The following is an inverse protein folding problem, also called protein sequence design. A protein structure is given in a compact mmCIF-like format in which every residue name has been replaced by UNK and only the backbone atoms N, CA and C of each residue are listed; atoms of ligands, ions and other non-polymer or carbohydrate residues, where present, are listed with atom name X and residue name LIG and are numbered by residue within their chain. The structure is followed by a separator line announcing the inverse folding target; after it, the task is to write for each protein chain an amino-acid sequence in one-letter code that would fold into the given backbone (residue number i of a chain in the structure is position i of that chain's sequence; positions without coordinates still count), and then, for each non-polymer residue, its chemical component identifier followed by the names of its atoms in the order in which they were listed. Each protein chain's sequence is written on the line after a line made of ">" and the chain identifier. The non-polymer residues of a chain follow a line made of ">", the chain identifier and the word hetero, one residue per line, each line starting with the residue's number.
data_IF_037702425298
#
_entry.id   IF_037702425298
#
_cell.length_a   1.000
_cell.length_b   1.000
_cell.length_c   1.000
_cell.angle_alpha   90.00
_cell.angle_beta   90.00
_cell.angle_gamma   90.00
#
_symmetry.space_group_name_H-M   'P 1'
#
loop_
_entity.id
_entity.type
_entity.pdbx_description
1 polymer ?
#
# COMPACT_ATOMS: atom_id res chain seq x y z
N UNK A 1 10.95 68.54 52.30
CA UNK A 1 11.24 67.89 51.45
C UNK A 1 11.76 66.56 51.49
N UNK A 2 11.00 65.37 51.53
CA UNK A 2 11.30 63.79 51.87
C UNK A 2 11.40 63.15 50.90
N UNK A 3 12.41 62.58 50.32
CA UNK A 3 12.75 61.94 49.35
C UNK A 3 12.19 60.59 49.96
N UNK A 4 10.99 59.79 48.95
CA UNK A 4 10.94 58.67 48.66
C UNK A 4 11.63 57.67 48.04
N UNK A 5 12.39 56.25 48.76
CA UNK A 5 13.37 55.87 48.16
C UNK A 5 12.12 54.66 47.30
N UNK A 6 12.09 54.55 45.83
CA UNK A 6 10.95 53.45 45.39
C UNK A 6 12.17 52.13 45.76
N UNK A 7 11.65 51.28 46.15
CA UNK A 7 12.40 49.72 46.08
C UNK A 7 11.93 48.74 44.99
N UNK A 8 12.72 48.93 43.93
CA UNK A 8 12.50 47.90 42.82
C UNK A 8 12.70 46.33 43.49
N UNK A 9 11.30 45.59 43.56
CA UNK A 9 12.28 44.19 43.93
C UNK A 9 12.07 43.32 42.42
N UNK A 10 13.27 42.86 42.06
CA UNK A 10 13.72 42.12 41.09
C UNK A 10 13.05 40.84 41.27
N UNK A 11 12.13 40.43 40.54
CA UNK A 11 11.51 39.04 40.51
C UNK A 11 12.48 37.89 39.72
N UNK A 12 13.58 36.98 39.87
CA UNK A 12 14.00 36.55 39.37
C UNK A 12 13.35 34.77 39.02
N UNK A 13 12.64 34.98 38.17
CA UNK A 13 12.20 33.60 37.85
C UNK A 13 13.26 32.55 37.29
N UNK A 14 13.24 31.50 38.13
CA UNK A 14 14.30 30.60 37.86
C UNK A 14 13.70 29.70 36.44
N UNK A 15 14.82 29.69 35.70
CA UNK A 15 14.94 29.18 34.46
C UNK A 15 15.22 27.99 34.72
N UNK A 16 14.16 27.48 34.29
CA UNK A 16 13.87 25.58 34.59
C UNK A 16 14.42 25.16 32.94
N UNK A 17 15.81 24.59 33.04
CA UNK A 17 16.42 24.36 31.90
C UNK A 17 15.50 23.29 31.07
N UNK A 18 14.74 23.69 29.79
CA UNK A 18 14.03 23.09 28.87
C UNK A 18 14.67 21.42 29.07
N UNK A 19 14.63 20.80 29.23
CA UNK A 19 14.62 19.02 28.86
C UNK A 19 14.50 19.27 27.15
N UNK A 20 15.23 19.09 26.39
CA UNK A 20 15.06 18.87 25.07
C UNK A 20 15.11 17.25 25.11
N UNK A 21 13.77 17.14 25.13
CA UNK A 21 13.61 15.16 24.95
C UNK A 21 13.86 15.48 23.23
N UNK A 22 14.85 15.11 23.43
CA UNK A 22 15.90 14.51 22.05
C UNK A 22 15.12 13.45 21.80
N UNK A 23 13.68 13.52 21.11
CA UNK A 23 13.18 12.23 20.29
C UNK A 23 14.28 11.90 19.38
N UNK A 24 14.87 11.11 19.85
CA UNK A 24 15.58 9.83 19.32
C UNK A 24 14.50 9.40 18.01
N UNK A 25 14.21 10.10 16.88
CA UNK A 25 13.74 9.04 15.90
C UNK A 25 14.77 7.75 15.09
N UNK A 26 13.95 6.56 16.45
CA UNK A 26 14.79 5.36 16.41
C UNK A 26 14.27 4.96 14.68
N UNK A 27 15.57 4.78 13.98
CA UNK A 27 15.58 4.74 12.71
C UNK A 27 14.89 2.91 12.54
N UNK A 28 13.86 2.68 11.45
CA UNK A 28 13.07 1.33 11.35
C UNK A 28 14.04 0.36 11.40
N UNK A 29 13.67 -0.73 11.51
CA UNK A 29 14.43 -1.95 11.46
C UNK A 29 14.18 -2.89 10.13
N UNK A 30 15.26 -3.09 9.72
CA UNK A 30 15.52 -3.76 7.91
C UNK A 30 15.93 -4.67 8.60
N UNK A 31 15.63 -5.76 7.28
CA UNK A 31 16.34 -7.51 7.63
C UNK A 31 17.63 -7.26 7.66
N UNK A 32 18.05 -8.45 8.01
CA UNK A 32 19.44 -8.95 8.36
C UNK A 32 20.03 -7.64 9.80
N UNK A 33 19.40 -7.13 10.28
CA UNK A 33 20.38 -6.43 11.31
C UNK A 33 19.25 -6.98 12.77
N UNK A 34 20.20 -6.83 13.78
CA UNK A 34 19.63 -7.81 14.62
C UNK A 34 18.36 -7.44 15.68
N UNK A 35 18.36 -6.12 15.39
CA UNK A 35 16.18 -5.90 15.59
C UNK A 35 15.45 -6.78 15.02
N UNK A 36 15.87 -7.38 13.80
CA UNK A 36 14.83 -8.16 13.18
C UNK A 36 14.75 -9.24 13.62
N UNK A 37 12.57 -9.90 13.65
CA UNK A 37 12.53 -10.45 13.98
C UNK A 37 13.12 -12.07 14.32
N UNK A 38 12.93 -12.94 15.05
CA UNK A 38 13.54 -14.34 14.92
C UNK A 38 12.18 -15.00 14.01
N UNK A 39 12.88 -16.31 14.46
CA UNK A 39 11.65 -17.27 13.65
C UNK A 39 10.76 -17.63 14.67
N UNK A 40 10.63 -17.53 15.68
CA UNK A 40 9.52 -17.97 17.13
C UNK A 40 8.40 -16.74 16.64
N UNK A 41 9.07 -15.39 16.66
CA UNK A 41 8.14 -14.17 16.13
C UNK A 41 7.49 -14.48 15.21
N UNK A 42 8.11 -14.42 13.95
CA UNK A 42 7.23 -15.12 12.42
C UNK A 42 6.44 -15.93 12.87
N UNK A 43 6.70 -17.43 13.35
CA UNK A 43 5.75 -18.21 13.69
C UNK A 43 4.31 -17.77 14.40
N UNK A 44 4.83 -16.79 15.31
CA UNK A 44 3.41 -16.38 16.13
C UNK A 44 2.97 -15.43 15.58
N UNK A 45 3.67 -14.53 14.36
CA UNK A 45 2.42 -13.89 13.08
C UNK A 45 2.07 -15.18 12.54
N UNK A 46 2.66 -15.86 12.19
CA UNK A 46 1.96 -17.13 11.20
C UNK A 46 0.53 -17.16 11.73
N UNK A 47 0.71 -18.05 12.96
CA UNK A 47 -0.47 -18.73 13.70
C UNK A 47 -2.14 -17.43 13.92
N UNK A 48 -1.61 -15.97 13.13
CA UNK A 48 -3.03 -15.14 13.84
C UNK A 48 -3.05 -14.38 12.03
N UNK A 49 -2.82 -14.96 10.75
CA UNK A 49 -2.90 -14.82 9.73
C UNK A 49 -3.99 -15.63 8.91
N UNK A 50 -4.38 -15.58 7.73
CA UNK A 50 -5.14 -16.49 6.92
C UNK A 50 -4.17 -17.59 5.80
N UNK A 51 -3.11 -16.86 5.58
CA UNK A 51 -1.89 -17.18 4.42
C UNK A 51 -0.68 -17.83 5.29
N UNK A 52 -0.10 -18.58 4.99
CA UNK A 52 1.67 -19.05 5.00
C UNK A 52 2.43 -17.69 4.93
N UNK A 53 3.04 -17.06 5.48
CA UNK A 53 4.29 -15.97 5.48
C UNK A 53 4.61 -16.24 3.77
N UNK A 54 4.67 -14.61 3.22
CA UNK A 54 5.85 -14.89 1.59
C UNK A 54 6.74 -14.82 2.24
N UNK A 55 8.00 -14.75 0.82
CA UNK A 55 9.13 -14.97 1.04
C UNK A 55 9.58 -14.18 -0.59
N UNK A 56 8.95 -12.97 -0.93
CA UNK A 56 8.96 -12.30 -1.91
C UNK A 56 10.05 -12.22 -2.76
N UNK A 57 10.97 -12.74 -4.29
CA UNK A 57 11.92 -12.75 -4.44
C UNK A 57 11.65 -12.04 -5.99
N UNK A 58 13.01 -11.52 -6.59
CA UNK A 58 12.83 -10.73 -7.99
C UNK A 58 11.90 -11.96 -8.99
N UNK A 59 10.86 -11.61 -9.75
CA UNK A 59 10.34 -12.99 -10.55
C UNK A 59 11.96 -13.82 -11.88
N UNK A 60 12.92 -12.26 -11.89
CA UNK A 60 13.80 -13.02 -12.67
C UNK A 60 14.61 -13.80 -12.26
N UNK A 61 14.29 -14.01 -10.55
CA UNK A 61 15.38 -14.73 -10.19
C UNK A 61 15.09 -16.39 -10.70
N UNK A 62 14.38 -17.11 -11.22
CA UNK A 62 14.67 -17.78 -11.96
C UNK A 62 15.00 -18.32 -12.95
N UNK A 63 15.57 -17.84 -13.31
CA UNK A 63 16.23 -17.27 -14.37
C UNK A 63 18.01 -17.67 -14.07
N UNK A 64 18.23 -17.82 -12.41
CA UNK A 64 19.34 -17.92 -11.98
C UNK A 64 19.35 -19.38 -11.68
N UNK A 65 20.93 -19.85 -11.33
CA UNK A 65 21.95 -19.07 -11.52
C UNK A 65 21.59 -19.85 -13.36
N UNK A 66 22.36 -18.91 -14.39
CA UNK A 66 22.15 -19.40 -15.77
C UNK A 66 22.41 -20.28 -16.12
N UNK A 67 23.66 -21.28 -15.57
CA UNK A 67 23.79 -22.87 -15.60
C UNK A 67 22.91 -23.51 -15.05
N UNK A 68 22.31 -23.27 -13.98
CA UNK A 68 21.52 -24.29 -13.81
C UNK A 68 19.99 -23.23 -13.59
N UNK A 69 18.62 -22.82 -14.28
CA UNK A 69 18.06 -21.97 -13.95
C UNK A 69 16.70 -22.73 -13.09
N UNK A 70 16.56 -21.93 -11.86
CA UNK A 70 16.01 -22.35 -10.76
C UNK A 70 14.28 -22.80 -11.19
N UNK A 71 13.90 -22.11 -12.10
CA UNK A 71 12.48 -22.17 -12.36
C UNK A 71 12.28 -22.08 -14.03
N UNK A 72 11.30 -21.77 -14.74
CA UNK A 72 10.93 -21.38 -16.10
C UNK A 72 10.88 -19.84 -16.41
N UNK A 73 12.55 -19.86 -16.92
CA UNK A 73 12.88 -18.53 -17.42
C UNK A 73 12.18 -18.25 -18.14
N UNK A 74 11.29 -18.98 -19.54
CA UNK A 74 10.82 -18.58 -20.47
C UNK A 74 9.24 -17.90 -19.90
N UNK A 75 8.64 -17.91 -19.09
CA UNK A 75 7.56 -17.87 -18.26
C UNK A 75 7.49 -16.41 -18.22
N UNK A 76 9.03 -15.98 -17.07
CA UNK A 76 9.06 -14.46 -16.85
C UNK A 76 9.40 -13.77 -18.21
N UNK A 77 10.03 -14.17 -19.30
CA UNK A 77 10.90 -13.54 -20.41
C UNK A 77 9.04 -13.05 -21.18
N UNK A 78 8.40 -14.30 -21.23
CA UNK A 78 7.08 -14.22 -22.07
C UNK A 78 6.31 -13.01 -21.12
N UNK A 79 5.76 -12.54 -19.98
CA UNK A 79 5.06 -11.83 -19.54
C UNK A 79 5.90 -10.74 -18.34
N UNK A 80 6.94 -10.39 -19.23
CA UNK A 80 7.86 -8.96 -18.26
C UNK A 80 7.40 -7.61 -18.33
N UNK A 81 6.55 -7.87 -19.49
CA UNK A 81 5.72 -6.30 -19.55
C UNK A 81 4.22 -6.57 -19.36
N UNK A 82 3.72 -7.54 -18.70
CA UNK A 82 2.55 -8.33 -18.47
C UNK A 82 2.28 -7.50 -17.48
N UNK A 83 1.32 -6.70 -17.09
CA UNK A 83 1.13 -5.83 -15.99
C UNK A 83 -0.13 -6.16 -15.18
N UNK A 84 -0.96 -7.42 -15.42
CA UNK A 84 -1.68 -8.53 -14.58
C UNK A 84 -0.79 -9.06 -14.49
N UNK A 85 0.35 -10.13 -15.04
CA UNK A 85 1.18 -10.75 -14.69
C UNK A 85 1.95 -10.40 -13.19
N UNK A 86 3.05 -9.42 -13.44
CA UNK A 86 3.23 -8.49 -12.49
C UNK A 86 2.75 -8.30 -11.67
N UNK A 87 1.65 -8.19 -11.72
CA UNK A 87 0.42 -7.76 -10.26
C UNK A 87 0.23 -8.75 -9.75
N UNK A 88 0.17 -9.72 -10.07
CA UNK A 88 0.65 -11.47 -9.39
C UNK A 88 1.31 -11.65 -9.25
N UNK A 89 2.75 -11.28 -8.65
CA UNK A 89 4.17 -11.76 -8.12
C UNK A 89 4.36 -10.70 -7.24
N UNK A 90 4.66 -10.78 -5.95
CA UNK A 90 4.92 -10.58 -4.78
C UNK A 90 5.85 -9.38 -4.92
N UNK A 91 6.95 -10.15 -5.35
CA UNK A 91 8.36 -9.18 -5.50
C UNK A 91 8.64 -8.41 -6.67
N UNK A 92 7.11 -8.20 -7.70
CA UNK A 92 7.39 -7.37 -8.82
C UNK A 92 6.84 -6.23 -8.70
N UNK A 93 7.18 -4.91 -9.32
CA UNK A 93 6.95 -3.67 -9.75
C UNK A 93 6.81 -3.75 -11.34
N UNK A 94 5.83 -2.56 -11.01
CA UNK A 94 4.79 -2.70 -12.90
C UNK A 94 6.51 -1.82 -13.50
N UNK A 95 7.08 -0.74 -12.76
CA UNK A 95 8.27 -0.42 -13.05
C UNK A 95 9.33 -0.87 -12.50
N UNK A 96 10.25 -1.90 -13.25
CA UNK A 96 11.04 -3.25 -12.65
C UNK A 96 12.51 -2.17 -12.49
N UNK A 97 12.83 -0.97 -12.52
CA UNK A 97 13.82 0.17 -11.80
C UNK A 97 13.83 0.04 -10.53
N UNK A 98 12.05 0.12 -9.53
CA UNK A 98 12.18 0.36 -8.14
C UNK A 98 12.86 -1.13 -7.66
N UNK A 99 12.79 -1.90 -7.92
CA UNK A 99 13.06 -3.82 -7.66
C UNK A 99 14.58 -3.38 -7.12
N UNK A 100 15.44 -2.65 -7.96
CA UNK A 100 16.85 -2.30 -7.84
C UNK A 100 17.03 -1.51 -6.44
N UNK A 101 18.28 -1.69 -6.03
CA UNK A 101 18.79 -1.08 -5.00
C UNK A 101 20.27 -0.67 -5.04
N UNK A 102 20.68 0.60 -5.14
CA UNK A 102 21.74 1.10 -5.13
C UNK A 102 22.44 1.96 -4.11
N UNK A 103 23.31 1.06 -3.24
CA UNK A 103 23.76 1.09 -1.99
C UNK A 103 25.07 2.64 -2.43
N UNK A 104 25.53 3.42 -1.38
CA UNK A 104 26.35 4.62 -0.97
C UNK A 104 27.60 4.34 -1.76
N UNK A 105 28.55 3.05 -2.00
CA UNK A 105 29.51 2.82 -2.81
C UNK A 105 28.98 2.48 -3.93
N UNK A 106 27.87 2.94 -4.80
CA UNK A 106 27.66 2.35 -6.40
C UNK A 106 27.01 0.98 -6.47
N UNK A 107 27.64 0.48 -4.99
CA UNK A 107 27.15 -1.10 -5.78
C UNK A 107 25.62 -1.31 -6.38
N UNK A 108 25.22 -1.95 -6.93
CA UNK A 108 23.88 -2.66 -7.62
C UNK A 108 23.92 -4.02 -6.88
N UNK A 109 22.21 -3.77 -6.53
CA UNK A 109 21.81 -5.11 -5.89
C UNK A 109 20.66 -5.19 -6.70
N UNK A 110 20.52 -5.74 -7.90
CA UNK A 110 19.20 -6.21 -8.54
C UNK A 110 19.19 -7.29 -9.69
N UNK A 111 18.11 -8.06 -10.07
CA UNK A 111 18.19 -9.00 -10.58
C UNK A 111 17.49 -9.23 -12.36
N UNK A 112 18.83 -8.93 -13.29
CA UNK A 112 18.35 -8.59 -14.44
C UNK A 112 18.08 -9.77 -14.84
N UNK A 113 16.53 -9.21 -16.57
CA UNK A 113 16.02 -10.43 -17.10
C UNK A 113 17.44 -10.72 -17.81
N UNK A 114 18.25 -9.24 -18.70
CA UNK A 114 19.50 -10.01 -19.04
C UNK A 114 20.32 -10.67 -18.88
N UNK A 115 20.28 -11.94 -18.33
CA UNK A 115 21.45 -13.21 -18.06
C UNK A 115 22.53 -12.50 -18.38
N UNK A 116 23.09 -11.87 -19.59
CA UNK A 116 24.07 -11.89 -20.63
C UNK A 116 25.15 -10.72 -19.73
N UNK A 117 24.46 -9.81 -18.82
CA UNK A 117 25.08 -9.36 -18.68
C UNK A 117 26.27 -9.54 -16.87
N UNK A 118 26.15 -11.01 -16.92
CA UNK A 118 27.25 -11.68 -16.10
C UNK A 118 26.86 -10.89 -14.71
N UNK A 119 26.12 -10.34 -14.08
CA UNK A 119 25.76 -10.42 -12.72
C UNK A 119 24.76 -10.74 -11.96
N UNK A 120 25.21 -11.23 -10.62
CA UNK A 120 24.68 -11.93 -10.07
C UNK A 120 22.80 -11.56 -9.88
N UNK A 121 22.07 -12.49 -10.08
CA UNK A 121 20.55 -11.92 -9.35
C UNK A 121 20.83 -11.67 -7.27
N UNK A 122 20.24 -10.32 -7.84
CA UNK A 122 20.49 -9.64 -6.42
C UNK A 122 19.05 -9.34 -5.59
N UNK A 123 18.37 -9.53 -4.49
CA UNK A 123 17.44 -9.66 -4.00
C UNK A 123 16.43 -7.62 -4.04
N UNK A 124 17.48 -6.86 -4.14
CA UNK A 124 17.35 -5.58 -4.73
C UNK A 124 16.56 -4.61 -3.63
N UNK A 125 15.64 -4.21 -4.33
CA UNK A 125 14.87 -3.33 -2.75
C UNK A 125 13.52 -4.49 -3.15
N UNK A 126 13.05 -5.74 -3.03
CA UNK A 126 11.91 -6.72 -2.94
C UNK A 126 12.14 -6.59 -1.31
N UNK A 127 11.35 -6.72 -0.93
CA UNK A 127 10.84 -7.27 0.68
C UNK A 127 11.35 -8.74 0.83
N UNK A 128 12.07 -9.26 1.70
CA UNK A 128 12.68 -10.56 2.15
C UNK A 128 11.16 -11.57 2.41
N UNK A 129 9.92 -10.78 3.32
CA UNK A 129 9.50 -11.74 4.60
C UNK A 129 8.12 -10.67 4.19
N UNK A 130 7.05 -11.24 4.18
CA UNK A 130 5.43 -10.26 3.69
C UNK A 130 4.60 -11.27 4.09
N UNK A 131 3.01 -10.72 3.89
CA UNK A 131 2.29 -11.02 4.41
C UNK A 131 1.08 -11.24 3.58
N UNK A 132 0.65 -12.36 3.12
CA UNK A 132 -0.72 -12.18 1.76
C UNK A 132 -1.65 -11.69 2.31
N UNK A 133 -2.30 -10.44 2.48
CA UNK A 133 -3.16 -10.35 3.34
C UNK A 133 -4.68 -10.34 2.30
N UNK A 134 -5.80 -11.55 2.60
CA UNK A 134 -6.86 -12.04 2.40
C UNK A 134 -8.20 -10.78 3.12
N UNK A 135 -7.69 -10.71 4.44
CA UNK A 135 -8.76 -9.78 5.26
C UNK A 135 -8.24 -8.42 5.98
N UNK A 136 -9.13 -7.86 6.66
CA UNK A 136 -9.13 -6.73 7.66
C UNK A 136 -8.11 -7.14 8.77
N UNK A 137 -8.12 -8.66 8.94
CA UNK A 137 -7.50 -8.73 10.70
C UNK A 137 -6.19 -9.13 10.06
N UNK A 138 -5.92 -9.65 9.16
CA UNK A 138 -4.50 -10.46 8.64
C UNK A 138 -3.86 -8.50 8.19
N UNK A 139 -4.42 -7.86 7.76
CA UNK A 139 -4.00 -6.43 8.19
C UNK A 139 -3.42 -6.25 9.23
N UNK A 140 -4.51 -6.31 10.10
CA UNK A 140 -4.29 -5.60 11.82
C UNK A 140 -3.42 -6.45 12.08
N UNK A 141 -3.13 -7.65 12.14
CA UNK A 141 -2.17 -8.54 12.59
C UNK A 141 -0.53 -8.29 12.09
N UNK A 142 -0.58 -8.09 10.76
CA UNK A 142 0.93 -7.40 10.43
C UNK A 142 1.44 -6.01 10.23
N UNK A 143 0.12 -5.00 10.34
CA UNK A 143 0.22 -3.80 11.18
C UNK A 143 1.14 -3.47 12.44
N UNK A 144 0.09 -4.51 13.47
CA UNK A 144 0.38 -4.95 15.17
C UNK A 144 2.14 -5.15 15.01
N UNK A 145 2.12 -6.27 14.66
CA UNK A 145 3.69 -7.16 14.33
C UNK A 145 4.56 -5.43 13.88
N UNK A 146 4.62 -5.15 12.08
CA UNK A 146 5.37 -4.44 12.01
C UNK A 146 6.17 -3.08 13.37
N UNK A 147 4.60 -2.64 14.09
CA UNK A 147 4.65 -1.48 15.21
C UNK A 147 5.35 -2.58 16.02
N UNK A 148 5.23 -3.09 16.39
CA UNK A 148 6.18 -3.73 17.80
C UNK A 148 7.45 -3.82 17.54
N UNK A 149 7.81 -4.85 16.35
CA UNK A 149 9.19 -4.56 16.12
C UNK A 149 10.02 -3.78 15.20
N UNK A 150 9.36 -2.45 15.34
CA UNK A 150 9.46 -1.05 14.73
C UNK A 150 10.37 -1.67 13.20
N UNK A 151 9.43 -2.23 12.36
CA UNK A 151 9.76 -2.78 11.50
C UNK A 151 9.39 -1.57 10.18
N UNK A 152 10.62 -1.43 9.28
CA UNK A 152 10.06 -0.59 7.97
C UNK A 152 9.38 -1.49 7.61
N UNK A 153 7.57 -0.84 7.12
CA UNK A 153 6.73 -1.78 6.25
C UNK A 153 6.58 -1.00 5.04
N UNK A 154 6.25 -1.36 4.13
CA UNK A 154 5.56 -1.39 2.76
C UNK A 154 4.17 -2.43 2.35
N UNK A 155 3.62 -1.29 1.60
CA UNK A 155 1.94 -1.91 1.59
C UNK A 155 2.06 -2.15 0.04
N UNK A 156 1.35 -2.99 -0.60
CA UNK A 156 1.90 -3.70 -2.08
C UNK A 156 0.28 -3.62 -2.69
N UNK A 157 -0.36 -3.41 -3.33
CA UNK A 157 -2.11 -3.84 -3.83
C UNK A 157 -1.08 -4.47 -5.63
N UNK A 158 -0.59 -3.57 -6.54
CA UNK A 158 -0.73 -4.33 -8.02
C UNK A 158 1.01 -3.87 -8.22
N UNK A 159 1.77 -2.77 -7.23
CA UNK A 159 3.01 -2.53 -7.80
C UNK A 159 3.28 -1.37 -8.71
N UNK A 160 1.98 -0.78 -9.23
CA UNK A 160 2.07 0.48 -10.00
C UNK A 160 2.37 1.75 -9.21
N UNK A 161 2.69 2.04 -8.45
CA UNK A 161 3.22 3.36 -7.38
C UNK A 161 4.50 3.81 -7.95
N UNK A 162 4.15 5.19 -9.09
CA UNK A 162 5.22 6.16 -9.73
C UNK A 162 6.79 6.59 -8.82
N UNK A 163 6.19 6.25 -7.66
CA UNK A 163 7.12 6.91 -6.70
C UNK A 163 8.01 5.56 -5.82
N UNK A 164 7.55 4.52 -6.30
CA UNK A 164 7.98 3.04 -5.71
C UNK A 164 8.07 2.81 -4.52
N UNK A 165 6.65 3.42 -3.63
CA UNK A 165 7.08 3.37 -2.06
C UNK A 165 6.04 1.90 -1.88
N UNK A 166 5.41 0.96 -2.91
CA UNK A 166 5.01 -0.15 -2.84
C UNK A 166 6.28 -1.56 -2.40
N UNK A 167 7.35 -0.87 -2.71
CA UNK A 167 8.58 -1.56 -2.24
C UNK A 167 9.92 -1.18 -1.94
N UNK A 168 10.48 -1.65 -0.68
CA UNK A 168 11.87 -0.90 0.16
C UNK A 168 12.62 -2.56 0.10
N UNK A 169 13.92 -2.10 -0.09
CA UNK A 169 14.87 -3.15 0.97
C UNK A 169 14.97 -3.52 1.94
N UNK A 170 14.61 -4.36 2.38
CA UNK A 170 14.96 -4.71 3.51
C UNK A 170 13.95 -4.63 4.84
N UNK A 171 12.66 -4.56 4.02
CA UNK A 171 11.14 -4.09 4.69
C UNK A 171 10.41 -5.45 4.53
N UNK A 172 9.33 -4.93 5.73
CA UNK A 172 8.31 -6.28 5.80
C UNK A 172 7.02 -5.71 4.82
N UNK A 173 6.34 -6.92 3.93
CA UNK A 173 5.23 -6.41 2.95
C UNK A 173 4.16 -7.18 3.57
N UNK A 174 3.06 -5.90 2.99
CA UNK A 174 1.54 -6.42 3.23
C UNK A 174 1.03 -6.57 1.89
N UNK A 175 0.87 -7.54 1.50
CA UNK A 175 0.06 -7.68 0.19
C UNK A 175 -1.12 -7.92 -0.04
N UNK A 176 -1.62 -6.68 -0.60
CA UNK A 176 -3.40 -6.95 -0.51
C UNK A 176 -3.77 -6.66 -1.60
N UNK A 177 -2.92 -7.56 -2.53
CA UNK A 177 -3.57 -7.96 -4.17
C UNK A 177 -4.79 -8.79 -3.93
N UNK A 178 -5.07 -9.68 -3.42
CA UNK A 178 -6.01 -10.80 -3.24
C UNK A 178 -7.33 -9.92 -2.49
N UNK A 179 -6.73 -8.92 -2.02
CA UNK A 179 -8.68 -8.73 -1.32
C UNK A 179 -9.44 -7.86 -2.40
N UNK A 180 -9.88 -8.72 -3.05
CA UNK A 180 -10.53 -8.44 -4.50
C UNK A 180 -12.34 -8.68 -4.33
N UNK A 181 -12.79 -8.25 -3.11
CA UNK A 181 -14.34 -7.97 -2.54
C UNK A 181 -14.80 -7.13 -3.35
N UNK A 182 -16.22 -7.26 -4.21
CA UNK A 182 -16.55 -5.97 -4.92
C UNK A 182 -18.22 -6.15 -4.31
N UNK A 183 -18.77 -5.58 -4.10
CA UNK A 183 -20.17 -5.19 -3.82
C UNK A 183 -21.20 -4.32 -4.47
N UNK A 184 -22.26 -4.46 -5.12
CA UNK A 184 -22.59 -3.34 -5.41
C UNK A 184 -23.77 -2.76 -4.66
N UNK A 185 -24.08 -1.72 -4.28
CA UNK A 185 -25.38 -0.94 -3.50
C UNK A 185 -26.36 -0.09 -4.30
N UNK A 186 -27.40 -0.47 -4.75
CA UNK A 186 -28.45 -0.02 -5.53
C UNK A 186 -29.14 1.32 -5.45
N UNK A 187 -29.13 1.27 -3.65
CA UNK A 187 -29.65 2.21 -2.68
C UNK A 187 -28.98 2.72 -1.39
N UNK A 188 -27.29 3.70 -2.04
CA UNK A 188 -26.89 3.72 -1.12
C UNK A 188 -26.57 4.79 -0.34
N UNK A 189 -26.30 4.96 0.97
CA UNK A 189 -26.95 5.89 1.86
C UNK A 189 -25.28 5.97 2.18
N UNK A 190 -24.51 7.46 2.30
CA UNK A 190 -23.69 7.70 2.87
C UNK A 190 -23.21 7.79 4.59
N UNK A 191 -22.74 7.74 5.28
CA UNK A 191 -22.69 7.44 6.69
C UNK A 191 -22.76 9.08 7.11
N UNK A 192 -23.65 9.19 8.33
CA UNK A 192 -24.18 10.82 8.74
C UNK A 192 -25.20 11.23 7.16
N UNK A 193 -25.53 10.51 6.75
CA UNK A 193 -26.88 11.23 5.85
C UNK A 193 -28.58 11.10 6.80
N UNK A 194 -29.15 12.05 6.55
CA UNK A 194 -30.25 12.01 7.33
C UNK A 194 -30.91 10.78 7.63
N UNK A 195 -31.65 10.59 7.96
CA UNK A 195 -32.19 9.39 8.94
C UNK A 195 -33.41 8.92 8.19
N UNK A 196 -33.83 9.23 7.30
CA UNK A 196 -35.06 9.12 6.71
C UNK A 196 -34.51 8.06 5.05
N UNK A 197 -33.37 7.98 5.15
CA UNK A 197 -32.96 6.94 3.80
C UNK A 197 -32.46 5.43 5.06
N UNK A 198 -33.16 4.61 4.28
CA UNK A 198 -32.83 3.49 5.24
C UNK A 198 -32.07 2.46 4.72
N UNK A 199 -31.01 2.34 4.61
CA UNK A 199 -30.00 1.13 4.67
C UNK A 199 -28.61 1.60 5.10
N UNK A 200 -28.44 1.17 6.52
CA UNK A 200 -26.96 0.96 6.95
C UNK A 200 -26.00 0.20 5.91
N UNK A 201 -25.11 0.37 5.64
CA UNK A 201 -23.94 -0.57 5.47
C UNK A 201 -22.94 -0.73 6.75
N UNK A 202 -22.67 -1.96 7.04
CA UNK A 202 -22.44 -2.60 8.03
C UNK A 202 -21.28 -3.14 7.14
N UNK A 203 -19.58 -2.36 7.51
CA UNK A 203 -18.54 -2.64 6.19
C UNK A 203 -17.33 -2.56 6.37
N UNK A 204 -16.57 -3.67 6.39
CA UNK A 204 -14.86 -4.35 6.00
C UNK A 204 -14.43 -2.77 4.98
N UNK A 205 -13.39 -2.50 4.68
CA UNK A 205 -11.92 -1.81 3.99
C UNK A 205 -13.47 -1.71 3.04
N UNK A 206 -13.22 -0.24 2.16
CA UNK A 206 -14.28 -0.10 1.23
C UNK A 206 -13.93 1.56 0.79
N UNK A 207 -13.59 0.79 -0.81
CA UNK A 207 -13.89 2.52 -1.23
C UNK A 207 -15.01 1.97 -2.19
N UNK A 208 -15.85 3.33 -2.21
CA UNK A 208 -17.59 3.42 -2.91
C UNK A 208 -16.92 4.94 -3.95
N UNK A 209 -17.38 4.00 -5.34
CA UNK A 209 -17.15 4.94 -6.27
C UNK A 209 -18.59 5.13 -6.47
N UNK A 210 -19.00 6.57 -6.97
CA UNK A 210 -20.64 7.04 -7.16
C UNK A 210 -20.18 6.26 -8.62
N UNK A 211 -21.48 5.50 -9.02
CA UNK A 211 -22.23 5.79 -10.41
C UNK A 211 -23.01 6.40 -10.83
N UNK A 212 -22.81 7.10 -11.76
CA UNK A 212 -24.10 8.29 -12.10
C UNK A 212 -24.78 7.75 -12.99
N UNK A 213 -26.08 8.56 -12.35
CA UNK A 213 -27.84 7.90 -12.48
C UNK A 213 -28.39 8.61 -12.23
N UNK A 214 -28.93 9.87 -13.38
CA UNK A 214 -30.19 10.58 -13.50
C UNK A 214 -31.24 10.58 -12.55
N UNK A 215 -31.46 9.96 -11.94
CA UNK A 215 -32.40 9.51 -10.57
C UNK A 215 -32.37 9.81 -8.97
N UNK A 216 -33.21 10.04 -8.18
CA UNK A 216 -32.40 10.44 -6.98
C UNK A 216 -32.05 9.39 -5.99
N UNK A 217 -31.89 8.41 -6.89
CA UNK A 217 -31.02 7.47 -5.90
C UNK A 217 -29.26 7.14 -6.15
N UNK A 218 -28.72 7.23 -5.36
CA UNK A 218 -27.42 7.07 -5.36
C UNK A 218 -27.36 5.96 -5.31
N UNK A 219 -26.73 4.97 -6.24
CA UNK A 219 -25.72 3.55 -6.53
C UNK A 219 -24.34 3.54 -6.06
N UNK A 220 -23.91 3.05 -5.62
CA UNK A 220 -22.43 2.80 -5.47
C UNK A 220 -21.75 1.71 -5.76
N UNK A 221 -20.46 1.30 -5.72
CA UNK A 221 -20.00 0.20 -6.12
C UNK A 221 -18.49 0.10 -4.89
N UNK A 222 -18.78 -1.10 -4.19
CA UNK A 222 -17.54 -1.25 -3.14
C UNK A 222 -16.42 -1.83 -3.52
N UNK A 223 -15.26 -1.92 -3.73
CA UNK A 223 -14.38 -2.38 -4.20
C UNK A 223 -13.01 -2.38 -3.03
N UNK A 224 -12.59 -4.28 -2.70
CA UNK A 224 -11.20 -4.31 -2.20
C UNK A 224 -10.60 -3.95 -2.96
N UNK A 225 -9.19 -3.35 -1.51
CA UNK A 225 -8.21 -3.19 -2.09
C UNK A 225 -6.81 -3.70 -3.10
N UNK A 226 -7.32 -4.74 -3.29
CA UNK A 226 -6.55 -5.93 -4.57
C UNK A 226 -7.48 -6.11 -5.67
N UNK A 227 -8.51 -5.24 -5.80
CA UNK A 227 -9.36 -4.72 -7.05
C UNK A 227 -8.55 -4.38 -8.30
N UNK A 228 -8.78 -4.44 -9.31
CA UNK A 228 -7.67 -3.97 -10.07
C UNK A 228 -8.86 -3.23 -11.57
N UNK A 229 -8.59 -2.47 -12.45
CA UNK A 229 -9.69 -1.40 -12.83
C UNK A 229 -10.54 -2.15 -14.07
N UNK A 230 -9.47 -3.69 -14.45
CA UNK A 230 -10.41 -4.46 -15.67
C UNK A 230 -11.13 -5.57 -14.65
N UNK A 231 -11.11 -5.56 -13.31
CA UNK A 231 -12.01 -6.12 -12.72
C UNK A 231 -13.42 -4.99 -12.52
N UNK A 232 -12.87 -3.77 -11.84
CA UNK A 232 -14.43 -3.17 -11.53
C UNK A 232 -15.23 -2.54 -12.75
N UNK A 233 -14.23 -2.70 -13.94
CA UNK A 233 -15.31 -2.25 -14.85
C UNK A 233 -15.98 -3.18 -15.66
N UNK A 234 -15.39 -4.46 -15.16
CA UNK A 234 -16.39 -5.75 -15.73
C UNK A 234 -17.57 -6.04 -14.60
N UNK A 235 -17.05 -5.68 -13.56
CA UNK A 235 -18.39 -5.63 -12.49
C UNK A 235 -19.30 -4.72 -12.63
N UNK A 236 -18.90 -3.48 -12.56
CA UNK A 236 -19.94 -2.35 -13.05
C UNK A 236 -20.75 -2.99 -14.10
N UNK A 237 -20.12 -3.31 -15.13
CA UNK A 237 -20.80 -3.49 -16.63
C UNK A 237 -21.64 -4.64 -16.52
N UNK A 238 -21.76 -5.46 -15.43
CA UNK A 238 -21.96 -6.73 -15.31
C UNK A 238 -23.83 -6.67 -14.91
N UNK A 239 -23.73 -4.94 -14.21
CA UNK A 239 -24.80 -4.14 -13.03
C UNK A 239 -25.53 -2.91 -14.22
N UNK A 240 -25.00 -3.04 -15.74
CA UNK A 240 -25.28 -1.94 -16.26
C UNK A 240 -25.36 -0.61 -16.07
N UNK A 241 -23.98 -0.28 -15.68
CA UNK A 241 -23.16 0.85 -14.81
C UNK A 241 -21.95 1.19 -15.23
N UNK A 242 -21.72 2.54 -15.35
CA UNK A 242 -20.22 2.70 -15.56
C UNK A 242 -19.70 3.67 -14.79
N UNK A 243 -18.18 3.15 -14.19
CA UNK A 243 -17.55 3.74 -13.50
C UNK A 243 -16.41 4.54 -13.75
N UNK A 244 -16.00 5.93 -13.54
CA UNK A 244 -15.18 7.22 -13.59
C UNK A 244 -13.68 6.34 -12.97
N UNK A 245 -12.49 6.03 -13.95
CA UNK A 245 -11.36 5.12 -13.05
C UNK A 245 -10.14 5.32 -14.30
N UNK A 246 -9.24 4.49 -13.69
CA UNK A 246 -7.95 4.50 -14.64
C UNK A 246 -8.16 4.17 -15.48
N UNK A 247 -7.14 4.41 -16.96
CA UNK A 247 -6.99 3.83 -18.09
C UNK A 247 -6.29 2.37 -18.29
N UNK A 248 -4.99 2.22 -16.82
CA UNK A 248 -4.35 0.78 -17.20
C UNK A 248 -5.00 0.23 -16.44
N UNK A 249 -5.55 -1.14 -16.72
CA UNK A 249 -6.64 -2.45 -16.08
C UNK A 249 -5.93 -3.00 -15.28
N UNK A 250 -4.62 -2.89 -15.37
CA UNK A 250 -3.86 -3.56 -13.64
C UNK A 250 -3.68 -2.80 -12.73
N UNK A 251 -3.84 -1.79 -12.93
CA UNK A 251 -3.77 -0.94 -11.41
C UNK A 251 -4.87 -1.13 -10.54
N UNK A 252 -4.15 -1.01 -9.14
CA UNK A 252 -5.38 -1.24 -8.27
C UNK A 252 -6.10 -0.05 -8.50
N UNK A 253 -7.81 -0.08 -8.35
CA UNK A 253 -8.50 0.66 -8.06
C UNK A 253 -8.88 1.52 -7.27
N UNK A 254 -9.24 0.21 -6.21
CA UNK A 254 -9.37 1.33 -4.30
C UNK A 254 -8.10 1.63 -3.68
N UNK A 255 -6.74 1.07 -3.52
CA UNK A 255 -6.09 1.39 -2.95
C UNK A 255 -5.03 2.37 -3.18
N UNK A 256 -4.31 2.06 -4.56
CA UNK A 256 -3.28 2.82 -5.25
C UNK A 256 -3.72 4.12 -5.59
N UNK A 257 -4.77 3.72 -6.69
CA UNK A 257 -5.43 4.62 -8.12
C UNK A 257 -6.21 6.27 -6.96
N UNK A 258 -6.67 5.75 -6.33
CA UNK A 258 -7.48 6.95 -5.47
C UNK A 258 -6.61 7.42 -4.49
N UNK A 259 -5.54 6.66 -3.75
CA UNK A 259 -4.37 7.52 -2.83
C UNK A 259 -3.58 8.34 -3.43
N UNK A 260 -3.42 7.96 -5.01
CA UNK A 260 -2.68 8.50 -6.24
C UNK A 260 -3.23 9.90 -6.87
N UNK A 261 -4.22 10.12 -6.68
CA UNK A 261 -5.39 11.85 -6.69
C UNK A 261 -6.19 10.87 -7.68
N UNK A 262 -6.84 9.98 -8.33
CA UNK A 262 -7.31 9.19 -9.16
C UNK A 262 -7.60 9.90 -10.64
N UNK A 263 -6.60 9.62 -11.33
CA UNK A 263 -6.46 10.33 -12.88
C UNK A 263 -7.27 9.32 -13.35
N UNK A 264 -7.90 9.67 -14.39
CA UNK A 264 -8.41 8.75 -15.32
C UNK A 264 -8.65 9.54 -16.81
N UNK A 265 -8.85 8.82 -17.90
CA UNK A 265 -9.38 9.43 -19.40
C UNK A 265 -10.71 10.42 -19.08
N UNK A 266 -11.27 10.30 -18.25
CA UNK A 266 -12.71 11.14 -17.68
C UNK A 266 -12.46 11.98 -17.01
N UNK A 267 -11.74 12.32 -16.70
CA UNK A 267 -11.07 12.98 -15.63
C UNK A 267 -11.05 15.26 -15.94
N UNK A 268 -11.15 15.06 -17.33
CA UNK A 268 -11.26 15.91 -17.61
C UNK A 268 -12.67 16.74 -18.17
N UNK A 269 -13.49 15.73 -17.91
CA UNK A 269 -14.82 16.28 -18.05
C UNK A 269 -15.52 15.75 -16.49
N UNK A 270 -15.17 15.16 -15.48
CA UNK A 270 -15.44 14.55 -14.09
C UNK A 270 -14.59 15.16 -13.18
N UNK A 271 -13.35 15.81 -13.48
CA UNK A 271 -12.23 15.83 -12.20
C UNK A 271 -11.58 14.33 -12.32
N UNK A 272 -10.47 14.44 -10.67
CA UNK A 272 -10.19 13.20 -10.42
C UNK A 272 -11.20 12.19 -9.42
N UNK A 273 -10.61 11.39 -9.59
CA UNK A 273 -11.50 10.51 -8.46
C UNK A 273 -11.56 10.47 -7.68
N UNK A 274 -10.77 11.85 -6.61
CA UNK A 274 -10.81 12.08 -5.31
C UNK A 274 -11.83 13.44 -5.18
N UNK A 275 -11.85 13.93 -6.15
CA UNK A 275 -13.01 14.86 -6.66
C UNK A 275 -14.43 14.48 -6.94
N UNK A 276 -14.99 13.49 -7.60
CA UNK A 276 -16.20 12.42 -7.57
C UNK A 276 -16.49 12.10 -5.83
N UNK A 277 -17.93 12.95 -5.79
CA UNK A 277 -18.37 12.73 -4.51
C UNK A 277 -18.18 11.46 -4.02
N UNK A 278 -16.61 11.46 -3.59
CA UNK A 278 -16.24 10.51 -2.19
C UNK A 278 -16.76 10.98 -0.85
N UNK A 279 -18.39 10.54 -0.64
CA UNK A 279 -18.09 11.02 1.03
C UNK A 279 -17.39 10.98 1.74
N UNK A 280 -16.83 12.31 1.92
CA UNK A 280 -15.58 11.79 3.23
C UNK A 280 -15.58 11.43 4.39
N UNK A 281 -16.32 10.84 4.90
CA UNK A 281 -16.77 9.93 6.00
C UNK A 281 -16.67 8.52 5.78
N UNK A 282 -16.04 8.11 4.55
CA UNK A 282 -15.90 6.69 4.05
C UNK A 282 -14.43 6.18 3.88
N UNK A 283 -14.01 7.30 4.32
CA UNK A 283 -12.52 7.21 3.69
C UNK A 283 -12.15 6.63 5.01
N UNK A 284 -12.33 5.74 6.08
CA UNK A 284 -11.96 5.31 7.39
C UNK A 284 -10.45 5.07 7.19
N UNK A 285 -9.60 5.12 7.50
CA UNK A 285 -8.08 4.06 7.17
C UNK A 285 -8.22 3.33 8.68
N UNK A 286 -8.72 2.23 8.52
CA UNK A 286 -8.49 1.79 9.85
C UNK A 286 -6.86 1.58 10.27
N UNK A 287 -6.03 2.35 10.67
CA UNK A 287 -4.75 1.85 11.16
C UNK A 287 -4.54 1.30 12.83
#
# INVERSE_FOLDING_TARGET
>A
MKLQSILQFFFVLPILPAVANKATSACRCLYGQPCWPDENEFTALASRISQPLLHPVPPESVCYPTSAPSGDCSIVIANYTNGDWRSDQPGAMQNTNFETFIFHNDTISACYLNTTLGIPCGQGSVPPVGVDARSASDVQAAVNFAKQHNLKLVVKGTGHDFLGRSTARGSFLIWTHHMKKTVYNPNFVPEGAPVTTKNTFNGDFVLVFFVFQVTDHISAVTLGTGVQWHDAYDFAQKQGRSVVGGAAASVGAAGGWVMGGGHGPLSPMFGLGTFVPICPTLLKFMI
#
